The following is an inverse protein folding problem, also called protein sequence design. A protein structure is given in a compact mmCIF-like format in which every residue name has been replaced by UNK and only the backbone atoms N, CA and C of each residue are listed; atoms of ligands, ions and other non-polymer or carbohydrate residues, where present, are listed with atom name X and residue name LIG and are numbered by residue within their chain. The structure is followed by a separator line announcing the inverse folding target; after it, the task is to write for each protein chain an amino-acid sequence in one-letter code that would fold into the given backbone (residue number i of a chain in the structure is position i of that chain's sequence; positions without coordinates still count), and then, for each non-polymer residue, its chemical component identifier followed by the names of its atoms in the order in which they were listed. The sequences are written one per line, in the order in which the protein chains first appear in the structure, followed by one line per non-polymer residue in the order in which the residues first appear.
data_IF_080563530106
#
_entry.id   IF_080563530106
#
_cell.length_a   1.000
_cell.length_b   1.000
_cell.length_c   1.000
_cell.angle_alpha   90.00
_cell.angle_beta   90.00
_cell.angle_gamma   90.00
#
_symmetry.space_group_name_H-M   'P 1'
#
loop_
_entity.id
_entity.type
_entity.pdbx_description
1 polymer ?
#
# COMPACT_ATOMS: atom_id res chain seq x y z
N UNK A 1 15.47 -19.82 0.51
CA UNK A 1 14.44 -18.68 -0.18
C UNK A 1 15.74 -17.13 0.40
N UNK A 2 16.93 -16.80 -0.78
CA UNK A 2 17.24 -15.97 0.18
C UNK A 2 16.57 -14.34 -0.10
N UNK A 3 15.77 -14.32 0.50
CA UNK A 3 15.01 -13.05 0.42
C UNK A 3 15.41 -11.49 -0.20
N UNK A 4 16.91 -11.48 0.08
CA UNK A 4 18.07 -10.39 0.18
C UNK A 4 18.18 -10.41 -2.08
N UNK A 5 18.62 -12.10 -1.92
CA UNK A 5 19.15 -11.80 -3.68
C UNK A 5 18.08 -11.42 -4.31
N UNK A 6 16.55 -12.11 -3.82
CA UNK A 6 15.06 -11.40 -4.77
C UNK A 6 14.88 -10.47 -4.97
N UNK A 7 15.38 -9.71 -3.44
CA UNK A 7 15.30 -7.99 -3.57
C UNK A 7 16.34 -7.11 -4.44
N UNK A 8 16.85 -7.57 -4.49
CA UNK A 8 18.22 -6.88 -5.65
C UNK A 8 18.28 -7.59 -6.65
N UNK A 9 17.03 -8.36 -6.99
CA UNK A 9 17.10 -8.74 -8.31
C UNK A 9 15.86 -8.05 -8.78
N UNK A 10 15.18 -7.32 -8.29
CA UNK A 10 13.74 -6.90 -8.52
C UNK A 10 14.16 -5.24 -9.54
N UNK A 11 13.45 -4.70 -10.46
CA UNK A 11 13.61 -3.60 -11.28
C UNK A 11 12.77 -2.53 -9.62
N UNK A 12 13.46 -1.05 -10.04
CA UNK A 12 12.35 -0.41 -9.92
C UNK A 12 10.61 -0.25 -9.55
N UNK A 13 10.46 -0.84 -11.19
CA UNK A 13 8.83 -0.67 -10.85
C UNK A 13 7.87 -1.52 -9.83
N UNK A 14 8.84 -2.86 -9.81
CA UNK A 14 8.55 -4.37 -8.91
C UNK A 14 8.85 -3.76 -7.37
N UNK A 15 9.83 -2.90 -7.35
CA UNK A 15 10.30 -2.85 -6.09
C UNK A 15 9.28 -1.98 -5.34
N UNK A 16 9.07 -1.22 -6.53
CA UNK A 16 7.98 -0.24 -5.92
C UNK A 16 6.19 -0.21 -5.28
N UNK A 17 5.71 -1.49 -6.43
CA UNK A 17 4.99 -2.04 -6.30
C UNK A 17 4.59 -3.28 -4.70
N UNK A 18 5.66 -3.70 -4.58
CA UNK A 18 5.85 -4.28 -3.07
C UNK A 18 6.38 -3.32 -2.12
N UNK A 19 6.51 -2.08 -2.10
CA UNK A 19 6.63 -1.44 -1.04
C UNK A 19 4.84 -0.11 -1.41
N UNK A 20 4.43 -0.15 -1.88
CA UNK A 20 2.83 0.35 -2.05
C UNK A 20 1.52 -0.73 -1.49
N UNK A 21 2.48 -2.39 -1.55
CA UNK A 21 1.79 -3.51 -0.76
C UNK A 21 1.70 -3.04 0.24
N UNK A 22 3.25 -3.27 0.56
CA UNK A 22 3.42 -3.15 2.48
C UNK A 22 2.59 -2.01 2.64
N UNK A 23 2.95 -1.16 1.90
CA UNK A 23 2.38 0.50 2.52
C UNK A 23 0.22 0.23 3.36
N UNK A 24 -0.18 -0.56 1.93
CA UNK A 24 -1.53 -0.97 2.16
C UNK A 24 -1.67 -2.25 3.19
N UNK A 25 -0.59 -3.15 3.24
CA UNK A 25 -0.84 -4.09 4.63
C UNK A 25 -0.63 -3.70 5.89
N UNK A 26 0.51 -2.49 5.76
CA UNK A 26 0.27 -1.33 7.08
C UNK A 26 -0.94 -0.80 7.73
N UNK A 27 -1.63 -0.43 7.08
CA UNK A 27 -2.64 0.27 6.64
C UNK A 27 -3.78 -1.11 7.10
N UNK A 28 -3.96 -2.20 6.47
CA UNK A 28 -5.36 -2.73 7.00
C UNK A 28 -4.70 -3.48 8.48
N UNK A 29 -3.47 -3.68 8.87
CA UNK A 29 -2.97 -4.03 10.75
C UNK A 29 -2.98 -3.08 11.25
N UNK A 30 -2.98 -1.61 10.76
CA UNK A 30 -3.43 -0.67 11.84
C UNK A 30 -4.30 -0.13 11.63
N UNK A 31 -5.19 -0.09 10.68
CA UNK A 31 -6.69 0.17 10.49
C UNK A 31 -7.38 -0.79 11.93
N UNK A 32 -6.92 -1.72 11.80
CA UNK A 32 -7.59 -2.30 13.01
C UNK A 32 -6.71 -1.89 14.37
N UNK A 33 -5.96 -0.87 14.55
CA UNK A 33 -5.49 0.00 15.47
C UNK A 33 -5.90 1.59 15.07
N UNK A 34 -6.54 1.87 16.26
CA UNK A 34 -7.39 3.15 16.04
C UNK A 34 -5.93 4.67 16.13
N UNK A 35 -5.22 4.31 15.75
CA UNK A 35 -3.65 5.03 15.90
C UNK A 35 -3.34 5.50 14.78
N UNK A 36 -3.90 5.04 13.31
CA UNK A 36 -3.43 5.31 12.43
C UNK A 36 -3.34 6.51 12.07
N UNK A 37 -2.24 7.31 11.82
CA UNK A 37 -2.56 9.02 11.20
C UNK A 37 -3.38 9.53 9.66
N UNK A 38 -4.11 10.27 9.77
CA UNK A 38 -4.64 10.21 8.40
C UNK A 38 -4.33 9.95 7.47
N UNK A 39 -2.68 11.03 7.32
CA UNK A 39 -1.73 10.65 6.70
C UNK A 39 -1.57 9.88 5.98
N UNK A 40 -1.56 8.44 6.10
CA UNK A 40 -1.65 7.07 5.32
C UNK A 40 -2.54 6.92 4.71
N UNK A 41 -3.95 7.17 4.73
CA UNK A 41 -4.55 7.19 3.69
C UNK A 41 -4.50 8.11 2.74
N UNK A 42 -3.92 9.42 2.56
CA UNK A 42 -3.94 10.03 2.06
C UNK A 42 -2.73 9.74 0.96
N UNK A 43 -1.84 8.92 1.48
CA UNK A 43 -0.85 8.08 1.14
C UNK A 43 -1.16 7.29 -0.38
N UNK A 44 -1.99 6.14 0.30
CA UNK A 44 -2.74 5.38 -0.49
C UNK A 44 -3.84 6.00 -1.65
N UNK A 45 -4.56 6.81 -1.42
CA UNK A 45 -5.24 7.86 -2.33
C UNK A 45 -4.12 8.00 -3.06
N UNK A 46 -3.18 8.85 -3.27
CA UNK A 46 -1.99 9.38 -4.05
C UNK A 46 -1.71 8.13 -5.02
N UNK A 47 -1.56 6.77 -4.31
CA UNK A 47 -0.64 5.51 -5.28
C UNK A 47 -2.09 4.92 -6.27
N UNK A 48 -3.10 5.18 -5.79
CA UNK A 48 -4.59 4.73 -6.60
C UNK A 48 -4.45 5.61 -7.32
N UNK A 49 -4.65 7.00 -7.44
CA UNK A 49 -4.58 8.21 -8.10
C UNK A 49 -3.75 8.56 -9.51
N UNK A 50 -2.12 7.73 -8.94
CA UNK A 50 -1.57 7.81 -9.75
C UNK A 50 -1.12 6.14 -10.71
N UNK A 51 -1.96 5.19 -10.51
CA UNK A 51 -1.98 4.15 -11.33
C UNK A 51 -0.55 3.17 -10.80
N UNK A 52 0.10 3.58 -9.43
CA UNK A 52 1.06 2.92 -9.29
C UNK A 52 1.35 1.19 -8.51
N UNK A 53 0.02 1.35 -8.17
CA UNK A 53 -0.62 -0.24 -7.32
C UNK A 53 -0.59 -1.35 -8.28
N UNK A 54 -0.16 -0.82 -9.89
CA UNK A 54 -0.11 -2.27 -10.70
C UNK A 54 -1.28 -3.14 -10.43
N UNK A 55 -0.88 -4.45 -10.49
CA UNK A 55 -1.94 -5.57 -10.41
C UNK A 55 -2.34 -5.26 -9.21
N UNK A 56 -2.36 -4.92 -7.97
CA UNK A 56 -2.93 -4.60 -7.01
C UNK A 56 -3.78 -3.65 -6.77
N UNK A 57 -4.31 -3.06 -7.94
CA UNK A 57 -5.01 -2.13 -7.50
C UNK A 57 -6.42 -2.42 -7.21
N UNK A 58 -6.77 -3.17 -7.31
CA UNK A 58 -7.72 -3.74 -6.27
C UNK A 58 -8.17 -4.22 -5.02
N UNK A 59 -7.22 -4.67 -4.50
CA UNK A 59 -6.59 -4.81 -3.16
C UNK A 59 -6.51 -3.60 -2.14
N UNK A 60 -5.71 -2.23 -2.99
CA UNK A 60 -5.52 -0.61 -2.32
C UNK A 60 -7.09 -0.43 -2.54
N UNK A 61 -7.65 -0.31 -3.91
CA UNK A 61 -9.21 -0.15 -3.59
C UNK A 61 -10.12 -0.64 -2.62
N UNK A 62 -9.99 -1.53 -2.05
CA UNK A 62 -11.04 -2.46 -1.19
C UNK A 62 -10.42 -1.60 0.50
N UNK A 63 -9.11 -1.29 0.26
CA UNK A 63 -8.70 -1.04 1.45
C UNK A 63 -9.49 0.86 1.70
N UNK A 64 -8.87 1.45 0.46
CA UNK A 64 -9.57 2.65 0.43
C UNK A 64 -10.95 2.60 1.09
N UNK A 65 -11.90 1.86 0.48
CA UNK A 65 -13.14 1.81 1.00
C UNK A 65 -13.54 1.24 2.40
N UNK A 66 -12.63 0.94 2.77
CA UNK A 66 -12.94 0.50 4.44
C UNK A 66 -12.36 1.23 5.55
N UNK A 67 -11.40 2.25 4.49
CA UNK A 67 -11.04 3.34 5.54
C UNK A 67 -12.03 4.22 5.81
N UNK A 68 -12.06 4.38 7.28
CA UNK A 68 -12.99 5.81 7.81
C UNK A 68 -12.81 7.18 7.17
N UNK A 69 -13.72 7.57 6.53
CA UNK A 69 -14.36 8.84 5.77
C UNK A 69 -13.45 9.94 6.89
N UNK A 70 -12.70 10.32 6.96
CA UNK A 70 -12.38 11.80 7.61
C UNK A 70 -13.09 13.06 7.08
N UNK A 71 -14.59 12.76 7.82
CA UNK A 71 -15.55 14.01 8.05
C UNK A 71 -14.89 15.60 8.13
#
# INVERSE_FOLDING_TARGET
MDYIAEIKGMTDEELRATCMLAVAHCVTDEMLDDSMPPYWIEILKEIYERGWAGDNREIIAEKLAEAPTTC
#
